data_IF_682229742777
#
_entry.id   IF_682229742777
#
_cell.length_a   1.000
_cell.length_b   1.000
_cell.length_c   1.000
_cell.angle_alpha   90.00
_cell.angle_beta   90.00
_cell.angle_gamma   90.00
#
_symmetry.space_group_name_H-M   'P 1'
#
loop_
_entity.id
_entity.type
_entity.pdbx_description
1 polymer ?
#
# COMPACT_ATOMS: atom_id res chain seq x y z
N UNK A 1 -19.82 8.86 -33.49
CA UNK A 1 -20.51 8.37 -31.95
C UNK A 1 -19.63 7.46 -30.82
N UNK A 2 -19.27 7.62 -29.87
CA UNK A 2 -18.20 6.54 -29.47
C UNK A 2 -19.48 6.47 -28.26
N UNK A 3 -19.86 5.19 -28.22
CA UNK A 3 -20.90 4.77 -27.02
C UNK A 3 -19.74 4.75 -25.94
N UNK A 4 -20.31 5.36 -24.64
CA UNK A 4 -20.14 5.15 -23.41
C UNK A 4 -20.54 4.15 -23.09
N UNK A 5 -18.69 3.66 -22.41
CA UNK A 5 -19.45 2.11 -22.08
C UNK A 5 -19.67 2.30 -20.56
N UNK A 6 -20.69 1.99 -19.85
CA UNK A 6 -21.13 2.37 -19.23
C UNK A 6 -20.13 1.60 -17.75
N UNK A 7 -19.71 2.80 -16.38
CA UNK A 7 -19.15 2.44 -15.69
C UNK A 7 -19.47 1.43 -14.66
N UNK A 8 -19.38 -0.17 -14.71
CA UNK A 8 -19.44 -1.27 -14.12
C UNK A 8 -18.41 -1.87 -12.50
N UNK A 9 -19.33 -1.81 -11.32
CA UNK A 9 -18.42 -2.66 -10.45
C UNK A 9 -17.41 -3.96 -10.76
N UNK A 10 -17.39 -4.89 -11.60
CA UNK A 10 -17.21 -5.62 -12.32
C UNK A 10 -15.68 -4.85 -12.65
N UNK A 11 -15.50 -3.95 -13.71
CA UNK A 11 -14.73 -3.44 -13.50
C UNK A 11 -13.54 -2.56 -12.71
N UNK A 12 -14.53 -2.37 -11.78
CA UNK A 12 -13.64 -1.74 -10.39
C UNK A 12 -12.93 -2.66 -10.00
N UNK A 13 -13.70 -4.04 -9.38
CA UNK A 13 -13.39 -5.13 -8.86
C UNK A 13 -12.41 -5.14 -9.72
N UNK A 14 -12.19 -5.83 -10.86
CA UNK A 14 -10.73 -6.75 -11.48
C UNK A 14 -9.90 -5.21 -11.76
N UNK A 15 -9.87 -3.82 -11.81
CA UNK A 15 -8.80 -3.47 -11.87
C UNK A 15 -8.51 -3.53 -10.48
N UNK A 16 -9.28 -2.97 -9.79
CA UNK A 16 -8.37 -3.42 -7.97
C UNK A 16 -7.80 -4.70 -7.64
N UNK A 17 -7.90 -5.82 -8.34
CA UNK A 17 -7.08 -7.21 -8.08
C UNK A 17 -5.64 -6.30 -8.54
N UNK A 18 -6.09 -6.34 -9.62
CA UNK A 18 -4.53 -5.88 -11.19
C UNK A 18 -3.90 -5.19 -9.79
N UNK A 19 -3.98 -3.80 -9.09
CA UNK A 19 -3.35 -2.95 -8.87
C UNK A 19 -2.78 -3.90 -7.11
N UNK A 20 -3.80 -4.72 -7.10
CA UNK A 20 -3.69 -5.11 -5.44
C UNK A 20 -2.81 -6.41 -5.95
N UNK A 21 -2.57 -7.12 -6.20
CA UNK A 21 -1.54 -8.16 -6.53
C UNK A 21 -0.11 -7.50 -7.22
N UNK A 22 0.11 -6.09 -7.06
CA UNK A 22 1.46 -5.69 -7.18
C UNK A 22 1.84 -5.25 -5.77
N UNK A 23 0.87 -5.36 -4.76
CA UNK A 23 1.28 -4.58 -3.77
C UNK A 23 1.87 -6.19 -3.06
N UNK A 24 1.49 -7.44 -3.61
CA UNK A 24 2.28 -8.59 -3.00
C UNK A 24 1.26 -9.39 -1.65
N UNK A 25 -0.27 -8.72 -1.48
CA UNK A 25 -1.36 -9.13 -0.05
C UNK A 25 -1.47 -10.31 -0.75
N UNK A 26 -1.61 -11.28 0.01
CA UNK A 26 -2.72 -12.59 0.02
C UNK A 26 -4.43 -12.27 -0.71
N UNK A 27 -4.44 -12.78 -1.77
CA UNK A 27 -5.71 -13.05 -1.92
C UNK A 27 -6.30 -13.45 -1.30
N UNK A 28 -6.77 -14.82 -0.90
CA UNK A 28 -7.18 -15.10 0.25
C UNK A 28 -7.60 -14.89 1.47
N UNK A 29 -7.17 -13.94 1.95
CA UNK A 29 -7.09 -13.44 3.25
C UNK A 29 -7.87 -12.37 3.68
N UNK A 30 -8.50 -11.63 4.71
CA UNK A 30 -8.98 -11.17 5.01
C UNK A 30 -8.69 -9.24 4.62
N UNK A 31 -7.21 -9.32 5.38
CA UNK A 31 -6.47 -7.64 4.73
C UNK A 31 -6.65 -8.01 3.08
N UNK A 32 -6.29 -8.86 2.04
CA UNK A 32 -6.00 -9.16 0.68
C UNK A 32 -7.90 -8.48 0.41
N UNK A 33 -8.80 -8.74 0.66
CA UNK A 33 -10.26 -8.70 0.54
C UNK A 33 -10.25 -7.09 0.77
N UNK A 34 -9.89 -6.62 1.89
CA UNK A 34 -9.79 -5.14 2.49
C UNK A 34 -9.52 -4.27 1.62
N UNK A 35 -8.31 -4.79 1.34
CA UNK A 35 -7.42 -3.72 0.05
C UNK A 35 -8.09 -3.48 -0.92
N UNK A 36 -8.50 -4.90 -1.83
CA UNK A 36 -9.19 -4.83 -3.07
C UNK A 36 -10.44 -3.99 -2.97
N UNK A 37 -11.79 -4.46 -1.70
CA UNK A 37 -12.72 -3.36 -1.61
C UNK A 37 -12.45 -2.16 -1.36
N UNK A 38 -11.49 -1.55 -0.80
CA UNK A 38 -11.10 -0.16 -0.76
C UNK A 38 -10.47 0.76 -2.13
N UNK A 39 -9.63 -0.58 -3.13
CA UNK A 39 -8.95 0.04 -4.21
C UNK A 39 -10.68 -0.11 -4.97
N UNK A 40 -11.45 -0.66 -5.08
CA UNK A 40 -12.76 -0.89 -5.43
C UNK A 40 -13.60 0.24 -5.37
N UNK A 41 -13.74 0.77 -4.18
CA UNK A 41 -14.48 1.77 -3.95
C UNK A 41 -14.34 3.05 -5.29
N UNK A 42 -12.81 3.24 -4.52
CA UNK A 42 -11.89 4.27 -4.51
C UNK A 42 -11.95 4.79 -6.20
N UNK A 43 -11.50 3.86 -7.19
CA UNK A 43 -11.86 3.87 -8.72
C UNK A 43 -13.24 3.92 -8.80
N UNK A 44 -13.97 3.41 -8.55
CA UNK A 44 -15.95 3.41 -8.55
C UNK A 44 -16.27 5.01 -8.84
N UNK A 45 -15.98 5.00 -7.62
CA UNK A 45 -16.75 6.71 -7.03
C UNK A 45 -15.52 7.40 -7.58
N UNK A 46 -14.58 7.75 -8.22
CA UNK A 46 -13.59 8.43 -9.14
C UNK A 46 -14.27 8.44 -10.18
N UNK A 47 -14.02 7.50 -11.10
CA UNK A 47 -14.96 7.01 -12.47
C UNK A 47 -16.10 7.77 -12.63
N UNK A 48 -17.00 7.69 -11.10
CA UNK A 48 -18.57 8.66 -11.36
C UNK A 48 -18.11 9.91 -11.40
N UNK A 49 -17.31 10.59 -10.11
CA UNK A 49 -17.06 11.73 -10.18
C UNK A 49 -16.53 12.53 -11.43
N UNK A 50 -15.81 11.83 -11.89
CA UNK A 50 -14.84 12.44 -13.37
C UNK A 50 -15.41 11.88 -14.61
N UNK A 51 -17.02 11.12 -14.67
CA UNK A 51 -17.50 11.28 -15.52
C UNK A 51 -16.73 10.02 -16.78
N UNK A 52 -16.15 8.77 -16.35
CA UNK A 52 -15.21 8.26 -17.07
C UNK A 52 -15.50 6.94 -17.13
N UNK A 53 -14.75 5.69 -17.07
CA UNK A 53 -14.78 4.64 -17.70
C UNK A 53 -13.79 4.20 -16.09
N UNK A 54 -13.67 3.21 -15.58
CA UNK A 54 -12.83 2.81 -14.33
C UNK A 54 -11.56 2.66 -14.88
N UNK A 55 -11.30 1.96 -15.92
CA UNK A 55 -10.34 2.32 -16.91
C UNK A 55 -9.26 3.29 -17.39
N UNK A 56 -10.13 4.73 -17.33
CA UNK A 56 -9.69 5.82 -17.74
C UNK A 56 -8.94 6.73 -16.18
N UNK A 57 -9.14 6.42 -14.83
CA UNK A 57 -8.98 7.03 -13.86
C UNK A 57 -7.59 6.77 -13.57
N UNK A 58 -7.34 7.89 -13.57
CA UNK A 58 -5.69 8.02 -13.59
C UNK A 58 -4.91 7.33 -11.81
N UNK A 59 -3.86 6.59 -11.40
CA UNK A 59 -3.49 5.78 -10.65
C UNK A 59 -2.81 7.08 -9.98
N UNK A 60 -2.05 7.95 -10.00
CA UNK A 60 -1.76 9.19 -9.36
C UNK A 60 -3.27 9.58 -8.69
N UNK A 61 -4.38 10.25 -9.09
CA UNK A 61 -5.52 10.25 -8.39
C UNK A 61 -6.23 9.29 -7.47
N UNK A 62 -5.83 8.20 -8.05
CA UNK A 62 -6.04 6.94 -6.57
C UNK A 62 -5.17 7.39 -5.50
N UNK A 63 -3.92 7.41 -6.05
CA UNK A 63 -3.02 7.65 -4.76
C UNK A 63 -3.68 8.98 -3.97
N UNK A 64 -3.67 9.66 -4.80
CA UNK A 64 -4.10 11.97 -3.61
C UNK A 64 -5.23 11.07 -2.92
N UNK A 65 -6.21 10.21 -2.76
CA UNK A 65 -7.37 10.43 -2.47
C UNK A 65 -7.26 9.33 -1.65
N UNK A 66 -6.05 8.10 -1.52
CA UNK A 66 -6.33 7.53 -0.41
C UNK A 66 -5.14 8.00 0.63
N UNK A 67 -4.55 9.01 0.11
CA UNK A 67 -3.39 9.52 1.32
C UNK A 67 -3.91 10.59 2.04
N UNK A 68 -4.88 11.02 1.66
CA UNK A 68 -5.85 11.94 2.50
C UNK A 68 -6.62 11.20 3.44
N UNK A 69 -6.32 9.40 3.46
CA UNK A 69 -6.56 8.78 4.47
C UNK A 69 -8.23 7.99 4.25
N UNK A 70 -8.45 7.32 5.03
CA UNK A 70 -10.02 6.76 5.63
C UNK A 70 -11.17 7.76 5.15
N UNK A 71 -11.10 9.17 5.60
CA UNK A 71 -12.18 9.83 5.36
C UNK A 71 -12.54 10.29 3.94
N UNK A 72 -12.01 10.51 3.11
CA UNK A 72 -11.93 10.27 1.67
C UNK A 72 -12.64 8.89 1.04
N UNK A 73 -12.14 8.04 1.55
CA UNK A 73 -12.77 6.69 0.74
C UNK A 73 -14.34 6.68 1.37
N UNK A 74 -14.91 7.09 2.73
CA UNK A 74 -15.73 7.48 3.15
C UNK A 74 -16.67 7.93 2.42
N UNK A 75 -16.42 8.97 2.02
CA UNK A 75 -17.00 10.25 0.91
C UNK A 75 -17.38 9.63 -0.57
N UNK A 76 -16.33 8.95 -0.83
CA UNK A 76 -16.63 8.25 -2.39
C UNK A 76 -17.45 6.77 -2.26
N UNK A 77 -17.81 6.07 -1.19
CA UNK A 77 -18.46 5.44 -0.95
C UNK A 77 -19.92 5.34 -0.55
N UNK A 78 -20.07 6.54 0.22
CA UNK A 78 -21.67 7.15 0.46
C UNK A 78 -22.04 7.43 -0.91
N UNK A 79 -21.23 8.07 -1.62
CA UNK A 79 -22.11 8.79 -2.97
C UNK A 79 -22.25 7.20 -3.71
N UNK A 80 -21.27 6.29 -3.95
CA UNK A 80 -22.14 4.78 -4.43
C UNK A 80 -23.30 4.58 -3.43
N UNK A 81 -23.08 4.33 -2.41
CA UNK A 81 -24.75 4.01 -1.40
C UNK A 81 -26.16 4.86 -2.19
N UNK A 82 -25.62 6.00 -2.42
CA UNK A 82 -27.03 6.77 -3.14
C UNK A 82 -27.16 6.51 -4.31
N UNK A 83 -26.49 6.83 -5.35
CA UNK A 83 -26.29 6.46 -7.30
C UNK A 83 -26.82 5.06 -7.65
N UNK A 84 -27.25 4.23 -6.95
CA UNK A 84 -27.75 2.66 -6.87
C UNK A 84 -29.37 2.37 -7.78
N UNK A 85 -29.42 3.64 -8.25
CA UNK A 85 -30.36 3.28 -8.89
C UNK A 85 -30.86 2.52 -10.29
N UNK A 86 -29.99 2.44 -11.25
CA UNK A 86 -29.69 1.64 -12.48
C UNK A 86 -28.08 0.61 -12.50
N UNK A 87 -27.46 0.44 -11.05
CA UNK A 87 -26.63 -0.49 -11.31
C UNK A 87 -27.19 -2.12 -10.70
N UNK A 88 -26.85 -3.14 -10.96
CA UNK A 88 -27.61 -4.57 -10.19
C UNK A 88 -27.47 -4.52 -8.88
N UNK A 89 -28.95 -4.20 -8.07
CA UNK A 89 -28.59 -4.04 -6.93
C UNK A 89 -28.07 -4.39 -6.13
N UNK A 90 -27.15 -4.14 -5.33
CA UNK A 90 -26.30 -4.60 -4.46
C UNK A 90 -24.68 -4.88 -3.97
N UNK A 91 -24.42 -5.17 -5.37
CA UNK A 91 -23.01 -5.73 -4.99
C UNK A 91 -22.02 -4.53 -4.61
N UNK A 92 -21.72 -3.58 -5.23
CA UNK A 92 -20.66 -2.26 -4.23
C UNK A 92 -21.53 -1.59 -3.26
N UNK A 93 -23.02 -2.11 -2.75
CA UNK A 93 -23.62 -1.59 -1.90
C UNK A 93 -22.78 -2.57 -0.79
N UNK A 94 -22.72 -3.73 -1.43
CA UNK A 94 -22.86 -4.91 -0.27
C UNK A 94 -21.31 -4.96 0.30
N UNK A 95 -20.44 -4.84 -0.67
CA UNK A 95 -18.95 -4.49 -0.05
C UNK A 95 -18.85 -3.63 0.38
N UNK A 96 -19.31 -2.38 0.46
CA UNK A 96 -19.31 -0.54 0.61
C UNK A 96 -19.67 -1.65 2.72
N UNK A 97 -20.91 -1.54 2.25
CA UNK A 97 -21.56 -2.34 3.81
C UNK A 97 -20.49 -3.12 5.12
N UNK A 98 -19.88 -4.37 4.26
CA UNK A 98 -18.63 -5.02 4.62
C UNK A 98 -17.59 -4.07 5.02
N UNK A 99 -17.23 -3.26 4.33
CA UNK A 99 -16.24 -2.17 4.15
C UNK A 99 -16.14 -1.31 5.79
N UNK A 100 -17.36 -0.89 5.68
CA UNK A 100 -18.00 -0.03 6.87
C UNK A 100 -18.29 -0.58 8.11
N UNK A 101 -18.48 -1.88 8.27
CA UNK A 101 -18.71 -1.91 9.81
C UNK A 101 -17.75 -2.40 10.49
N UNK A 102 -18.31 -2.03 11.75
CA UNK A 102 -17.33 -2.78 13.17
C UNK A 102 -17.20 -3.92 13.21
N UNK A 103 -15.60 -4.56 13.76
CA UNK A 103 -15.62 -6.12 13.83
C UNK A 103 -15.60 -6.66 15.05
N UNK A 104 -16.05 -7.68 15.47
CA UNK A 104 -16.46 -8.17 16.81
C UNK A 104 -15.06 -8.16 17.28
N UNK A 105 -14.96 -7.97 18.89
CA UNK A 105 -13.27 -8.46 19.16
C UNK A 105 -12.80 -10.15 20.16
N UNK A 106 -13.79 -10.30 19.50
CA UNK A 106 -13.76 -11.86 20.24
C UNK A 106 -12.41 -12.30 19.58
N UNK A 107 -12.04 -14.02 19.94
CA UNK A 107 -11.16 -14.27 18.69
C UNK A 107 -10.99 -14.24 17.18
N UNK A 108 -10.10 -14.21 16.44
CA UNK A 108 -9.86 -13.69 15.54
C UNK A 108 -10.36 -14.45 14.01
N UNK A 109 -10.72 -15.64 14.16
CA UNK A 109 -11.44 -16.36 13.38
C UNK A 109 -12.58 -15.94 12.71
N UNK A 110 -13.20 -15.82 14.48
CA UNK A 110 -15.11 -15.76 14.47
C UNK A 110 -15.01 -14.07 13.86
N UNK A 111 -14.09 -13.51 13.95
CA UNK A 111 -14.75 -11.99 13.46
C UNK A 111 -13.75 -11.44 12.21
N UNK A 112 -13.78 -12.17 11.17
CA UNK A 112 -13.16 -12.07 10.22
C UNK A 112 -13.82 -12.69 9.19
N UNK A 113 -14.94 -13.38 9.10
CA UNK A 113 -16.02 -13.48 8.97
C UNK A 113 -15.27 -14.71 8.23
N UNK A 114 -14.94 -15.81 8.87
CA UNK A 114 -14.27 -16.87 8.41
C UNK A 114 -12.98 -16.92 7.66
N UNK A 115 -12.36 -15.90 7.71
CA UNK A 115 -10.98 -15.51 6.56
C UNK A 115 -9.87 -15.20 7.91
N UNK A 116 -8.51 -15.91 7.24
CA UNK A 116 -7.58 -15.73 7.95
C UNK A 116 -7.54 -14.12 8.08
N UNK A 117 -7.45 -13.33 9.25
CA UNK A 117 -6.23 -11.79 9.45
C UNK A 117 -5.04 -11.60 9.81
N UNK A 118 -4.29 -11.31 8.98
CA UNK A 118 -2.57 -11.07 9.43
C UNK A 118 -3.12 -9.71 10.44
N UNK A 119 -3.04 -8.46 9.73
CA UNK A 119 -2.46 -7.42 10.38
C UNK A 119 -4.02 -6.61 10.91
N UNK A 120 -4.54 -6.68 10.25
CA UNK A 120 -6.23 -6.65 11.11
C UNK A 120 -6.70 -6.88 11.90
N UNK A 121 -5.92 -7.84 12.94
CA UNK A 121 -6.04 -9.18 13.53
C UNK A 121 -6.01 -8.19 15.04
N UNK A 122 -7.54 -9.03 15.27
CA UNK A 122 -7.77 -8.15 16.68
C UNK A 122 -8.30 -6.88 16.84
N UNK A 123 -8.43 -6.45 15.82
CA UNK A 123 -9.02 -5.01 15.75
C UNK A 123 -10.51 -4.82 15.43
N UNK A 124 -11.06 -3.90 16.20
CA UNK A 124 -12.66 -4.03 16.00
C UNK A 124 -12.68 -2.79 14.71
N UNK A 125 -12.02 -2.21 14.36
CA UNK A 125 -11.93 -0.88 13.54
C UNK A 125 -12.55 -1.45 11.99
N UNK A 126 -13.62 -0.77 11.37
CA UNK A 126 -13.83 -0.77 10.15
C UNK A 126 -12.95 -1.42 9.18
N UNK A 127 -13.10 -1.86 7.97
CA UNK A 127 -12.00 -2.64 7.30
C UNK A 127 -11.54 -1.11 6.52
N UNK A 128 -12.43 -0.46 6.26
CA UNK A 128 -12.08 1.00 5.43
C UNK A 128 -10.52 2.00 6.26
N UNK A 129 -11.17 1.54 7.77
CA UNK A 129 -10.11 2.42 8.47
C UNK A 129 -8.51 1.17 8.78
N UNK A 130 -8.48 0.26 8.86
CA UNK A 130 -7.79 -0.59 8.93
C UNK A 130 -6.49 -0.58 7.39
N UNK A 131 -7.63 -1.03 5.71
CA UNK A 131 -6.70 -1.23 5.37
C UNK A 131 -6.51 0.33 4.21
N UNK A 132 -6.89 1.43 4.55
CA UNK A 132 -6.34 2.41 3.67
C UNK A 132 -4.92 2.39 3.46
N UNK A 133 -4.23 2.33 4.50
CA UNK A 133 -2.85 2.91 4.40
C UNK A 133 -2.42 1.65 3.45
N UNK A 134 -2.60 0.36 3.28
CA UNK A 134 -2.24 -0.82 2.51
C UNK A 134 -2.68 -0.42 1.05
N UNK A 135 -3.74 -0.10 1.04
CA UNK A 135 -4.35 0.17 -0.37
C UNK A 135 -3.35 1.21 -0.90
N UNK A 136 -3.30 2.47 -0.11
CA UNK A 136 -2.91 3.35 -0.49
C UNK A 136 -0.84 2.73 -1.17
N UNK A 137 -0.40 2.07 -0.21
CA UNK A 137 0.95 1.28 -0.46
C UNK A 137 0.60 0.65 -1.94
N UNK A 138 -0.04 -0.40 -2.44
CA UNK A 138 -0.71 -0.94 -3.66
C UNK A 138 -0.44 -0.09 -4.66
N UNK A 139 -1.23 0.86 -4.00
CA UNK A 139 -1.43 1.97 -5.61
C UNK A 139 0.20 2.59 -5.66
N UNK A 140 0.70 2.95 -4.89
CA UNK A 140 2.42 3.45 -4.68
C UNK A 140 2.82 2.89 -5.50
N UNK A 141 3.10 1.23 -5.13
CA UNK A 141 3.62 0.13 -6.22
C UNK A 141 2.97 0.47 -7.73
N UNK A 142 1.76 0.56 -7.50
CA UNK A 142 1.38 0.12 -8.78
C UNK A 142 1.93 1.64 -9.98
N UNK A 143 1.79 2.79 -9.20
CA UNK A 143 2.17 3.97 -9.92
C UNK A 143 3.64 3.81 -10.14
N UNK A 144 4.73 3.19 -9.69
CA UNK A 144 6.22 3.40 -9.76
C UNK A 144 5.99 2.48 -10.74
N UNK A 145 5.74 1.21 -10.98
CA UNK A 145 5.72 0.18 -12.24
C UNK A 145 5.06 1.03 -13.62
N UNK A 146 3.92 1.83 -13.22
CA UNK A 146 3.55 2.67 -14.62
C UNK A 146 4.78 3.63 -14.52
N UNK A 147 5.42 4.34 -13.76
CA UNK A 147 6.25 5.73 -13.75
C UNK A 147 7.50 5.19 -12.99
N UNK A 148 9.12 4.62 -13.54
CA UNK A 148 9.53 3.78 -13.41
C UNK A 148 10.24 5.00 -12.10
N UNK A 149 10.37 4.40 -11.01
CA UNK A 149 10.50 5.49 -9.58
C UNK A 149 12.26 5.62 -9.73
N UNK A 150 12.74 4.58 -10.27
CA UNK A 150 14.55 4.80 -10.44
C UNK A 150 14.67 3.49 -9.03
N UNK A 151 14.73 4.05 -7.63
CA UNK A 151 14.81 2.84 -6.95
C UNK A 151 13.51 2.32 -6.49
N UNK A 152 13.93 0.76 -5.69
CA UNK A 152 12.93 -0.15 -5.22
C UNK A 152 12.82 -0.48 -3.79
N UNK A 153 11.44 -0.44 -3.47
CA UNK A 153 11.66 -1.13 -1.86
C UNK A 153 12.83 -1.82 -1.66
N UNK A 154 13.30 -1.74 -0.01
CA UNK A 154 14.36 -2.23 -0.02
C UNK A 154 15.97 -2.30 -0.60
N UNK A 155 15.91 -1.36 -1.34
CA UNK A 155 17.40 -0.94 -1.69
C UNK A 155 18.29 -0.18 -0.83
N UNK A 156 19.04 -0.65 -0.49
CA UNK A 156 19.96 0.31 0.58
C UNK A 156 20.91 1.33 0.21
N UNK A 157 20.50 2.68 0.64
CA UNK A 157 21.29 3.88 0.27
C UNK A 157 21.85 4.71 1.29
N UNK A 158 22.70 5.09 0.75
CA UNK A 158 23.54 6.86 1.59
C UNK A 158 22.78 8.08 1.11
N UNK A 159 22.53 9.05 2.52
CA UNK A 159 22.72 10.24 2.48
C UNK A 159 23.26 11.08 1.96
N UNK A 160 23.65 11.54 0.76
CA UNK A 160 24.93 12.38 0.69
C UNK A 160 24.43 14.00 0.92
N UNK A 161 23.59 14.66 1.34
CA UNK A 161 23.29 15.66 1.60
C UNK A 161 22.26 16.01 2.17
N UNK A 162 21.98 17.25 3.25
CA UNK A 162 20.68 17.93 3.66
C UNK A 162 21.52 17.31 5.09
N UNK A 163 20.46 17.26 6.02
CA UNK A 163 20.79 16.93 8.06
C UNK A 163 20.96 15.74 8.00
N UNK A 164 20.73 14.86 6.92
CA UNK A 164 20.83 13.44 7.03
C UNK A 164 22.37 12.98 6.54
N UNK A 165 22.64 13.48 5.99
CA UNK A 165 24.05 13.44 5.23
C UNK A 165 25.03 12.76 5.93
N UNK A 166 25.49 11.61 5.36
CA UNK A 166 26.20 10.00 6.09
C UNK A 166 25.50 9.11 6.14
N UNK A 167 24.81 9.05 6.98
CA UNK A 167 23.69 7.77 7.07
C UNK A 167 22.90 7.16 6.24
N UNK A 168 22.79 5.82 6.66
CA UNK A 168 22.77 4.66 5.73
C UNK A 168 21.31 4.42 5.72
N UNK A 169 20.51 3.83 4.80
CA UNK A 169 19.19 3.46 5.59
C UNK A 169 18.46 2.43 4.36
N UNK A 170 17.55 1.95 4.47
CA UNK A 170 16.76 1.52 3.29
C UNK A 170 15.67 2.13 2.21
N UNK A 171 15.00 2.40 1.34
CA UNK A 171 14.43 2.64 0.49
C UNK A 171 13.07 1.96 1.27
N UNK A 172 11.65 2.51 1.49
CA UNK A 172 10.66 2.01 2.02
C UNK A 172 9.25 2.23 0.98
N UNK A 173 9.76 3.34 0.38
CA UNK A 173 8.49 3.62 -0.53
C UNK A 173 9.44 4.99 -1.42
N UNK A 174 8.67 5.12 -2.53
CA UNK A 174 8.31 6.22 -3.45
C UNK A 174 7.72 7.53 -3.13
N UNK A 175 8.52 8.74 -2.67
CA UNK A 175 7.73 9.84 -2.23
C UNK A 175 7.29 10.82 -3.32
N UNK A 176 5.93 10.76 -3.52
CA UNK A 176 5.18 11.45 -4.83
C UNK A 176 5.36 12.83 -4.31
N UNK A 177 5.23 14.14 -5.44
CA UNK A 177 4.56 15.47 -4.75
C UNK A 177 2.99 15.27 -5.69
N UNK A 178 2.31 15.87 -4.61
CA UNK A 178 0.89 16.28 -5.08
C UNK A 178 0.33 17.39 -5.71
N UNK A 179 -0.68 17.07 -6.70
CA UNK A 179 -1.16 17.52 -7.00
C UNK A 179 -2.34 18.24 -6.64
N UNK A 180 -2.53 19.01 -5.40
CA UNK A 180 -3.64 19.53 -4.78
C UNK A 180 -4.98 19.78 -5.46
N UNK A 181 -4.54 20.89 -6.68
CA UNK A 181 -5.79 21.65 -7.60
C UNK A 181 -6.22 20.56 -8.29
N UNK A 182 -5.38 19.55 -9.64
CA UNK A 182 -5.85 18.49 -9.66
C UNK A 182 -6.40 17.08 -9.29
N UNK A 183 -6.11 17.27 -8.12
CA UNK A 183 -5.87 16.20 -7.30
C UNK A 183 -5.72 14.68 -7.65
N UNK A 184 -3.79 14.83 -7.99
CA UNK A 184 -3.64 13.80 -8.33
C UNK A 184 -2.01 13.54 -8.13
N UNK A 185 -1.42 12.74 -8.55
CA UNK A 185 0.19 13.06 -8.64
C UNK A 185 0.86 13.60 -9.43
N UNK A 186 1.78 14.51 -9.72
CA UNK A 186 2.59 15.48 -10.48
C UNK A 186 2.76 14.55 -11.42
N UNK A 187 3.05 14.58 -12.60
CA UNK A 187 4.08 14.25 -14.14
C UNK A 187 5.47 13.91 -13.43
N UNK A 188 5.89 12.84 -13.93
CA UNK A 188 7.11 12.20 -14.14
C UNK A 188 7.76 11.65 -13.00
N UNK A 189 9.14 11.54 -12.64
CA UNK A 189 9.61 10.49 -11.16
C UNK A 189 9.20 11.01 -10.30
N UNK A 190 9.32 10.07 -9.10
CA UNK A 190 9.19 10.39 -7.40
C UNK A 190 10.39 11.86 -7.30
N UNK A 191 9.75 12.75 -6.49
CA UNK A 191 10.52 13.67 -6.13
C UNK A 191 11.42 13.20 -5.00
N UNK A 192 11.59 11.77 -4.61
CA UNK A 192 12.36 11.43 -3.54
C UNK A 192 11.37 9.90 -2.51
N UNK A 193 11.99 9.77 -1.78
CA UNK A 193 11.89 7.99 -0.82
C UNK A 193 11.96 8.41 0.26
N UNK A 194 10.75 7.51 0.98
CA UNK A 194 10.65 7.52 2.28
C UNK A 194 11.71 6.09 2.44
N UNK A 195 12.55 6.63 3.43
CA UNK A 195 13.85 5.70 3.80
C UNK A 195 13.73 5.62 5.50
N UNK A 196 14.10 4.33 5.92
CA UNK A 196 14.16 3.93 7.58
C UNK A 196 15.89 3.95 7.58
N UNK A 197 15.93 4.49 8.30
CA UNK A 197 17.36 5.02 8.64
C UNK A 197 17.88 4.04 9.54
N UNK A 198 19.08 3.57 9.49
CA UNK A 198 20.13 2.45 10.41
C UNK A 198 19.85 3.26 11.30
N UNK A 199 19.82 2.50 12.72
CA UNK A 199 20.47 3.40 14.07
C UNK A 199 21.71 3.02 14.00
N UNK A 200 22.72 4.43 14.37
CA UNK A 200 24.40 4.23 14.45
C UNK A 200 24.22 3.17 15.48
N UNK A 201 25.06 2.07 15.52
CA UNK A 201 25.55 0.94 16.70
C UNK A 201 24.89 -0.43 16.41
N UNK A 202 24.42 -0.30 15.15
CA UNK A 202 23.71 -1.93 14.97
C UNK A 202 24.61 -1.75 13.11
N UNK A 203 25.82 -2.03 13.12
CA UNK A 203 26.30 -3.33 12.08
C UNK A 203 25.32 -4.17 12.41
N UNK A 204 24.72 -4.48 10.86
CA UNK A 204 23.92 -5.42 10.43
C UNK A 204 24.97 -6.89 10.14
N UNK A 205 24.89 -7.11 11.30
CA UNK A 205 25.43 -8.94 10.74
C UNK A 205 24.25 -9.64 10.20
N UNK A 206 24.03 -10.06 9.46
CA UNK A 206 23.36 -10.74 8.56
C UNK A 206 22.87 -11.64 9.87
N UNK A 207 21.77 -11.66 10.42
CA UNK A 207 20.91 -12.96 11.45
C UNK A 207 21.07 -14.06 10.80
N UNK A 208 22.07 -14.69 11.11
CA UNK A 208 21.94 -16.27 10.64
C UNK A 208 20.37 -16.88 11.60
N UNK A 209 19.73 -16.93 10.72
CA UNK A 209 18.46 -18.41 11.36
C UNK A 209 19.42 -19.47 12.16
N UNK A 210 19.63 -19.09 13.38
CA UNK A 210 19.79 -20.64 13.91
C UNK A 210 18.62 -21.18 14.44
N UNK A 211 17.84 -22.18 14.05
CA UNK A 211 17.12 -22.68 14.32
C UNK A 211 17.66 -24.09 15.14
N UNK A 212 17.39 -23.76 16.79
CA UNK A 212 17.30 -24.87 17.13
C UNK A 212 15.84 -24.69 18.17
N UNK A 213 15.53 -26.26 17.79
CA UNK A 213 14.10 -26.82 18.39
C UNK A 213 14.68 -27.26 19.85
N UNK A 214 14.00 -27.20 20.70
CA UNK A 214 13.69 -27.65 21.94
C UNK A 214 12.66 -27.02 22.68
N UNK A 215 11.63 -27.07 23.00
CA UNK A 215 10.11 -26.86 24.10
C UNK A 215 10.13 -25.52 24.16
N UNK A 216 8.74 -25.64 23.31
CA UNK A 216 7.57 -25.05 23.52
C UNK A 216 7.27 -23.58 23.89
N UNK A 217 7.56 -22.61 23.25
CA UNK A 217 6.88 -21.22 23.26
C UNK A 217 7.54 -20.82 21.86
N UNK A 218 6.84 -20.21 21.13
CA UNK A 218 7.15 -19.31 19.79
C UNK A 218 6.80 -17.80 20.19
N UNK A 219 7.94 -17.35 20.56
CA UNK A 219 8.00 -15.49 20.70
C UNK A 219 8.50 -15.42 19.09
N UNK A 220 7.31 -15.25 18.43
CA UNK A 220 7.91 -14.17 17.19
C UNK A 220 7.84 -13.12 17.56
N UNK A 221 9.16 -12.45 18.04
CA UNK A 221 9.83 -10.97 17.77
C UNK A 221 10.33 -10.98 16.20
N UNK A 222 9.52 -9.95 15.64
CA UNK A 222 9.88 -9.48 14.00
C UNK A 222 10.66 -8.38 14.49
N UNK A 223 12.10 -8.27 14.54
CA UNK A 223 12.57 -6.74 14.16
C UNK A 223 12.99 -6.92 13.00
N UNK A 224 12.12 -5.81 12.25
CA UNK A 224 12.83 -4.96 11.11
C UNK A 224 13.32 -3.65 12.15
N UNK A 225 14.23 -2.76 11.39
CA UNK A 225 14.49 -1.77 12.27
C UNK A 225 13.88 -0.98 12.57
N UNK A 226 13.61 -0.62 13.82
CA UNK A 226 13.09 1.35 14.78
C UNK A 226 13.29 2.15 14.07
N UNK A 227 14.01 2.11 12.82
CA UNK A 227 14.84 3.14 12.47
C UNK A 227 13.62 4.78 12.02
N UNK A 228 14.31 5.71 12.12
CA UNK A 228 13.38 7.20 12.11
C UNK A 228 13.59 6.91 10.41
N UNK A 229 12.09 7.39 10.15
CA UNK A 229 11.16 7.61 8.72
C UNK A 229 11.37 8.55 8.19
N UNK A 230 12.55 9.13 6.93
CA UNK A 230 12.99 10.33 6.36
C UNK A 230 11.93 10.27 5.18
N UNK A 231 11.83 11.60 4.91
CA UNK A 231 12.17 11.76 3.00
C UNK A 231 12.87 12.48 2.32
N UNK A 232 13.80 11.81 2.33
CA UNK A 232 14.99 12.03 0.97
C UNK A 232 14.77 12.11 -0.20
N UNK A 233 15.12 13.64 -0.87
CA UNK A 233 15.15 13.62 -2.12
C UNK A 233 15.85 12.96 -3.06
N UNK A 234 15.70 12.40 -4.67
CA UNK A 234 16.35 11.66 -5.36
C UNK A 234 17.71 12.13 -5.52
N UNK A 235 17.92 13.21 -5.89
CA UNK A 235 19.38 14.08 -5.89
C UNK A 235 20.53 13.36 -4.49
N UNK A 236 19.77 13.29 -3.75
CA UNK A 236 20.24 13.29 -2.21
C UNK A 236 20.60 11.84 -1.95
N UNK A 237 20.46 11.21 -2.61
CA UNK A 237 20.09 9.03 -2.24
C UNK A 237 21.64 8.55 -3.18
N UNK A 238 22.21 8.00 -2.98
CA UNK A 238 23.07 7.04 -3.22
C UNK A 238 23.06 6.19 -3.55
N UNK A 239 22.43 4.58 -4.20
CA UNK A 239 22.83 3.51 -4.15
C UNK A 239 24.17 2.97 -2.79
N UNK A 240 24.27 1.87 -2.13
CA UNK A 240 25.20 1.16 -1.59
C UNK A 240 25.60 0.18 -2.61
N UNK A 241 26.77 -0.16 -3.62
CA UNK A 241 27.18 -0.76 -4.34
C UNK A 241 27.44 -2.32 -3.09
N UNK A 242 26.78 -3.05 -3.52
CA UNK A 242 27.23 -4.35 -2.73
C UNK A 242 28.88 -4.56 -3.14
N UNK A 243 29.48 -4.35 -2.79
CA UNK A 243 30.64 -5.08 -2.86
C UNK A 243 30.94 -6.31 -2.64
N UNK A 244 31.22 -7.63 -3.24
CA UNK A 244 31.11 -8.61 -3.68
C UNK A 244 32.15 -9.07 -2.25
N UNK A 245 31.67 -9.87 -1.31
CA UNK A 245 32.22 -10.12 -0.17
C UNK A 245 33.73 -11.26 -0.94
N UNK A 246 34.38 -10.78 -0.39
CA UNK A 246 35.89 -11.20 -0.79
C UNK A 246 35.81 -12.77 -0.19
N UNK A 247 35.13 -13.84 -0.91
CA UNK A 247 35.80 -15.49 0.06
C UNK A 247 37.19 -15.06 0.20
N UNK A 248 37.44 -15.43 1.35
CA UNK A 248 38.90 -15.74 2.02
C UNK A 248 39.43 -17.09 0.83
N UNK A 249 40.40 -17.23 0.59
CA UNK A 249 41.46 -17.98 -0.35
C UNK A 249 41.21 -19.12 0.60
N UNK A 250 40.85 -19.94 1.08
CA UNK A 250 41.41 -21.31 2.00
C UNK A 250 42.58 -21.48 1.25
N UNK A 251 43.79 -22.14 2.39
CA UNK A 251 45.32 -22.33 2.07
C UNK A 251 45.18 -23.95 1.53
#
# INVERSE_FOLDING_TARGET
MTQERPVTWAQAVQRADEVAALGHHPADSWDGRAIRGVLAVTLLGLAKRQERSVEEVDIGSVLWHLDQGPATVYELGGELGAASEDAEPGKAAVEWAWLVRRWPTAPALANSGGMPRGIGRGSPLPAVDVATGWACSAVQTALAAERPAGLTPRTRVRVVAGEDRGRSGEVVAPAWLMDDEHRTVLPGPPSGYEVVLTVSGQESEPGRLAMSTIGGEIQIEVPGPHGEHVIVRTDDLEPEEHEPATQPSSP
#
